data_IF_941135597949
#
_entry.id   IF_941135597949
#
_cell.length_a   1.000
_cell.length_b   1.000
_cell.length_c   1.000
_cell.angle_alpha   90.00
_cell.angle_beta   90.00
_cell.angle_gamma   90.00
#
_symmetry.space_group_name_H-M   'P 1'
#
loop_
_entity.id
_entity.type
_entity.pdbx_description
1 polymer ?
#
# COMPACT_ATOMS: atom_id res chain seq x y z
N UNK A 1 -8.50 -35.87 14.68
CA UNK A 1 -7.30 -35.72 14.57
C UNK A 1 -6.44 -34.20 14.36
N UNK A 2 -5.44 -34.17 14.65
CA UNK A 2 -4.86 -32.78 15.31
C UNK A 2 -3.20 -32.68 14.67
N UNK A 3 -2.84 -31.10 14.40
CA UNK A 3 -3.06 -30.26 15.26
C UNK A 3 -2.77 -29.16 14.43
N UNK A 4 -3.45 -27.64 14.51
CA UNK A 4 -2.95 -26.44 14.25
C UNK A 4 -2.01 -25.95 15.14
N UNK A 5 -0.88 -26.42 15.25
CA UNK A 5 0.15 -24.83 16.09
C UNK A 5 0.52 -24.42 14.98
N UNK A 6 -0.01 -23.35 15.11
CA UNK A 6 0.54 -21.85 14.98
C UNK A 6 2.07 -21.29 15.81
N UNK A 7 3.03 -21.42 14.95
CA UNK A 7 4.47 -20.95 15.92
C UNK A 7 4.00 -19.53 15.82
N UNK A 8 3.57 -18.82 17.51
CA UNK A 8 3.59 -17.41 17.23
C UNK A 8 5.04 -16.77 17.47
N UNK A 9 5.10 -16.40 16.37
CA UNK A 9 6.50 -15.58 16.16
C UNK A 9 6.01 -14.00 16.76
N UNK A 10 6.67 -12.99 17.78
CA UNK A 10 6.77 -11.85 18.03
C UNK A 10 6.48 -11.13 16.41
N UNK A 11 5.38 -10.24 16.78
CA UNK A 11 5.35 -9.27 15.43
C UNK A 11 6.75 -7.86 16.27
N UNK A 12 7.00 -7.29 14.82
CA UNK A 12 8.20 -6.59 14.82
C UNK A 12 7.55 -5.47 16.56
N UNK A 13 6.68 -5.18 16.28
CA UNK A 13 6.43 -4.09 17.59
C UNK A 13 6.70 -4.83 19.13
N UNK A 14 6.53 -6.21 18.96
CA UNK A 14 6.44 -7.06 20.40
C UNK A 14 8.18 -6.92 20.48
N UNK A 15 9.07 -6.89 19.36
CA UNK A 15 10.50 -7.23 19.56
C UNK A 15 11.39 -5.95 19.80
N UNK A 16 10.52 -4.74 19.57
CA UNK A 16 11.09 -3.74 19.65
C UNK A 16 10.89 -3.52 20.81
N UNK A 17 9.78 -3.83 21.69
CA UNK A 17 9.14 -3.24 22.95
C UNK A 17 10.33 -4.53 24.25
N UNK A 18 10.68 -5.68 23.51
CA UNK A 18 11.60 -6.48 24.26
C UNK A 18 13.15 -5.51 24.13
N UNK A 19 13.45 -5.50 23.45
CA UNK A 19 14.95 -4.51 22.63
C UNK A 19 14.69 -2.97 23.37
N UNK A 20 13.43 -2.51 24.15
CA UNK A 20 13.47 -0.89 24.57
C UNK A 20 13.43 -1.27 26.20
N UNK A 21 13.30 -2.38 26.94
CA UNK A 21 12.85 -2.84 28.45
C UNK A 21 13.00 -3.85 28.50
N UNK A 22 14.27 -4.71 27.91
CA UNK A 22 14.14 -6.21 28.43
C UNK A 22 15.43 -6.30 29.61
N UNK A 23 16.50 -4.99 29.66
CA UNK A 23 17.39 -4.96 30.90
C UNK A 23 18.00 -3.94 30.94
N UNK A 24 17.19 -3.76 32.30
CA UNK A 24 17.95 -2.77 33.11
C UNK A 24 17.22 -2.67 34.52
N UNK A 25 17.04 -3.89 35.22
CA UNK A 25 17.16 -4.13 36.35
C UNK A 25 18.18 -4.43 37.16
N UNK A 26 19.07 -3.02 37.29
CA UNK A 26 20.23 -2.80 37.69
C UNK A 26 19.42 -1.40 38.96
N UNK A 27 20.79 -1.38 40.33
CA UNK A 27 20.76 -0.69 41.18
C UNK A 27 20.78 0.57 41.66
N UNK A 28 19.95 0.98 42.08
CA UNK A 28 20.29 2.81 43.29
C UNK A 28 22.05 3.03 43.12
N UNK A 29 22.28 4.09 42.33
CA UNK A 29 22.78 5.37 43.00
C UNK A 29 23.17 6.76 41.69
N UNK A 30 23.00 7.56 42.62
CA UNK A 30 23.49 9.14 41.80
C UNK A 30 24.96 9.40 40.84
N UNK A 31 24.44 10.10 39.43
CA UNK A 31 24.62 11.76 39.84
C UNK A 31 24.12 11.92 38.19
N UNK A 32 23.22 13.30 38.06
CA UNK A 32 23.43 14.10 36.86
C UNK A 32 23.87 13.63 35.08
N UNK A 33 22.54 13.65 34.38
CA UNK A 33 22.12 14.36 33.21
C UNK A 33 20.77 15.06 33.59
N UNK A 34 20.56 16.86 34.22
CA UNK A 34 19.29 16.98 34.09
C UNK A 34 19.47 17.70 32.55
N UNK A 35 18.97 16.45 31.53
CA UNK A 35 18.03 16.54 30.41
C UNK A 35 17.26 17.46 30.53
N UNK A 36 16.62 18.40 30.78
CA UNK A 36 15.67 19.54 30.31
C UNK A 36 15.50 19.23 29.38
N UNK A 37 14.02 18.57 29.06
CA UNK A 37 13.39 18.22 27.80
C UNK A 37 12.28 19.04 28.33
N UNK A 38 12.46 20.38 28.01
CA UNK A 38 11.34 21.27 28.01
C UNK A 38 10.10 20.76 27.21
N UNK A 39 8.72 20.85 27.93
CA UNK A 39 7.67 20.83 27.31
C UNK A 39 7.41 21.44 26.49
N UNK A 40 7.87 21.76 25.75
CA UNK A 40 6.87 22.29 24.43
C UNK A 40 6.20 21.42 23.96
N UNK A 41 5.00 21.70 24.24
CA UNK A 41 3.73 21.55 23.38
C UNK A 41 3.60 21.85 22.05
N UNK A 42 4.70 21.53 20.91
CA UNK A 42 4.32 21.14 19.83
C UNK A 42 3.21 20.16 20.01
N UNK A 43 1.81 21.18 19.68
CA UNK A 43 0.53 20.57 19.75
C UNK A 43 0.65 19.81 18.52
N UNK A 44 0.89 18.21 18.97
CA UNK A 44 0.57 17.07 18.34
C UNK A 44 -0.44 17.09 17.94
N UNK A 45 -0.92 17.66 17.04
CA UNK A 45 -1.98 17.48 16.36
C UNK A 45 -1.81 16.17 15.45
N UNK A 46 -2.77 14.94 16.69
CA UNK A 46 -2.65 13.90 16.08
C UNK A 46 -2.83 13.26 14.65
N UNK A 47 -1.67 13.97 13.94
CA UNK A 47 -1.98 13.38 11.81
C UNK A 47 -2.60 12.32 11.56
N UNK A 48 -3.99 12.18 11.60
CA UNK A 48 -4.57 11.18 11.76
C UNK A 48 -4.42 10.35 10.76
N UNK A 49 -2.83 9.41 10.73
CA UNK A 49 -2.34 8.91 9.90
C UNK A 49 -3.88 8.16 8.87
N UNK A 50 -4.16 8.78 8.14
CA UNK A 50 -5.59 8.31 7.20
C UNK A 50 -4.89 7.00 6.68
N UNK A 51 -5.21 6.29 7.01
CA UNK A 51 -4.96 4.89 6.19
C UNK A 51 -5.80 4.58 4.98
N UNK A 52 -5.50 5.14 3.61
CA UNK A 52 -6.43 5.40 2.57
C UNK A 52 -7.07 4.09 2.82
N UNK A 53 -8.53 3.94 2.82
CA UNK A 53 -9.40 2.69 3.49
C UNK A 53 -9.23 2.20 1.40
N UNK A 54 -9.37 1.21 1.68
CA UNK A 54 -9.03 0.42 0.01
C UNK A 54 -10.40 0.36 -0.52
N UNK A 55 -10.68 1.44 -1.34
CA UNK A 55 -12.04 1.59 -2.37
C UNK A 55 -12.58 0.13 -2.68
N UNK A 56 -13.26 -0.27 -2.52
CA UNK A 56 -13.74 -1.40 -3.55
C UNK A 56 -14.01 -1.34 -4.67
N UNK A 57 -13.46 -2.64 -5.92
CA UNK A 57 -13.26 -2.80 -7.20
C UNK A 57 -14.86 -2.31 -7.49
N UNK A 58 -14.13 -1.23 -8.48
CA UNK A 58 -15.80 -0.38 -9.13
C UNK A 58 -16.22 -1.63 -10.51
N UNK A 59 -17.41 -2.26 -10.48
CA UNK A 59 -17.61 -2.74 -11.59
C UNK A 59 -17.54 -1.71 -13.17
N UNK A 60 -16.28 -2.06 -13.81
CA UNK A 60 -16.35 -1.68 -14.86
C UNK A 60 -16.63 -2.13 -16.40
N UNK A 61 -17.82 -3.54 -16.24
CA UNK A 61 -18.11 -3.90 -17.09
C UNK A 61 -17.62 -4.53 -18.30
N UNK A 62 -16.71 -5.35 -17.57
CA UNK A 62 -15.61 -5.40 -18.74
C UNK A 62 -15.63 -6.08 -19.74
N UNK A 63 -16.96 -6.88 -20.14
CA UNK A 63 -17.44 -7.44 -21.36
C UNK A 63 -18.16 -6.37 -22.33
N UNK A 64 -18.70 -5.11 -21.38
CA UNK A 64 -18.95 -4.40 -22.28
C UNK A 64 -17.67 -3.25 -23.47
N UNK A 65 -16.74 -3.19 -21.92
CA UNK A 65 -15.74 -2.26 -22.23
C UNK A 65 -14.68 -3.28 -23.45
N UNK A 66 -14.51 -4.25 -23.29
CA UNK A 66 -14.03 -5.34 -24.63
C UNK A 66 -14.73 -5.16 -25.65
N UNK A 67 -16.15 -5.52 -25.75
CA UNK A 67 -17.27 -5.48 -26.81
C UNK A 67 -16.80 -3.98 -27.68
N UNK A 68 -16.73 -2.90 -27.00
CA UNK A 68 -16.53 -1.59 -27.73
C UNK A 68 -15.62 -1.37 -27.72
N UNK A 69 -14.12 -1.93 -27.13
CA UNK A 69 -12.90 -1.82 -27.95
C UNK A 69 -12.79 -2.71 -29.37
N UNK A 70 -13.28 -3.87 -29.60
CA UNK A 70 -13.31 -4.77 -30.78
C UNK A 70 -13.88 -3.90 -31.79
N UNK A 71 -14.98 -3.31 -31.58
CA UNK A 71 -16.42 -2.54 -32.70
C UNK A 71 -15.38 -1.07 -32.88
N UNK A 72 -14.66 -0.38 -32.25
CA UNK A 72 -13.58 1.08 -32.02
C UNK A 72 -12.54 0.71 -32.99
N UNK A 73 -12.27 -0.54 -32.83
CA UNK A 73 -10.32 -0.87 -33.31
C UNK A 73 -10.29 -1.88 -33.77
N UNK A 74 -10.64 -2.78 -33.60
CA UNK A 74 -10.31 -4.66 -33.99
C UNK A 74 -10.96 -5.19 -34.96
N UNK A 75 -12.61 -4.80 -35.38
CA UNK A 75 -13.37 -5.27 -36.11
C UNK A 75 -12.87 -5.25 -37.99
N UNK A 76 -13.30 -5.72 -38.83
CA UNK A 76 -13.14 -5.49 -39.74
C UNK A 76 -13.88 -3.60 -40.47
N UNK A 77 -14.92 -3.72 -40.14
CA UNK A 77 -15.52 -2.28 -40.01
C UNK A 77 -15.83 -1.72 -38.98
N UNK A 78 -14.23 -1.19 -38.29
CA UNK A 78 -13.76 -0.70 -37.00
C UNK A 78 -14.28 0.75 -37.13
N UNK A 79 -14.36 1.70 -36.57
CA UNK A 79 -15.11 3.09 -36.26
C UNK A 79 -13.54 3.72 -36.60
N UNK A 80 -12.39 3.18 -36.05
CA UNK A 80 -10.74 4.06 -36.25
C UNK A 80 -10.24 2.91 -37.27
N UNK A 81 -9.34 3.74 -38.57
CA UNK A 81 -8.54 2.75 -39.20
C UNK A 81 -7.37 2.46 -38.29
N UNK A 82 -6.26 1.92 -39.33
CA UNK A 82 -5.19 1.35 -38.55
C UNK A 82 -4.25 2.71 -38.30
N UNK A 83 -4.33 3.88 -39.52
CA UNK A 83 -3.57 5.19 -39.18
C UNK A 83 -3.91 5.85 -37.79
N UNK A 84 -5.39 5.54 -38.26
CA UNK A 84 -5.67 6.70 -36.08
C UNK A 84 -5.51 5.42 -35.22
N UNK A 85 -5.51 3.96 -34.87
CA UNK A 85 -4.92 3.47 -33.89
C UNK A 85 -3.44 3.93 -33.89
N UNK A 86 -2.69 4.32 -34.65
CA UNK A 86 -1.05 4.63 -34.59
C UNK A 86 -0.83 5.28 -33.99
N UNK A 87 -1.80 6.49 -34.43
CA UNK A 87 -1.77 7.74 -34.04
C UNK A 87 -2.15 8.16 -32.72
N UNK A 88 -3.03 7.55 -32.04
CA UNK A 88 -3.73 7.15 -30.43
C UNK A 88 -2.48 6.37 -29.77
N UNK A 89 -2.43 5.68 -30.28
CA UNK A 89 -1.70 4.13 -29.41
C UNK A 89 -0.19 4.04 -29.70
N UNK A 90 0.29 4.82 -30.57
CA UNK A 90 2.06 4.87 -31.67
C UNK A 90 2.31 3.36 -31.23
N UNK A 91 1.64 2.84 -31.51
CA UNK A 91 1.76 1.30 -32.31
C UNK A 91 1.02 0.93 -33.18
N UNK A 92 1.86 -0.42 -34.47
CA UNK A 92 1.04 -0.82 -35.02
C UNK A 92 -0.41 -1.88 -34.35
N UNK A 93 -1.33 -1.77 -35.48
CA UNK A 93 -2.96 -2.56 -34.58
C UNK A 93 -2.46 -4.01 -34.61
N UNK A 94 -1.72 -4.24 -36.12
CA UNK A 94 -1.62 -6.02 -36.38
C UNK A 94 -0.59 -6.60 -35.48
N UNK A 95 -1.12 -7.79 -34.97
CA UNK A 95 0.89 -9.11 -34.00
C UNK A 95 0.91 -9.39 -35.79
N UNK A 96 2.65 -9.33 -35.51
CA UNK A 96 3.45 -9.50 -36.92
C UNK A 96 4.37 -10.98 -36.03
#
# INVERSE_FOLDING_TARGET
MLKRTGKNQPTKRRRLMEELFAEDDMEEEDESDSLHKDDSDSDSEEEQKYQPYRQPNKERNHVKGHKRLMIDYFNENSTYNDQDFERRFRMRKELE
#
